data_IF_311048564997
#
_entry.id   IF_311048564997
#
_cell.length_a   1.000
_cell.length_b   1.000
_cell.length_c   1.000
_cell.angle_alpha   90.00
_cell.angle_beta   90.00
_cell.angle_gamma   90.00
#
_symmetry.space_group_name_H-M   'P 1'
#
loop_
_entity.id
_entity.type
_entity.pdbx_description
1 polymer ?
#
# COMPACT_ATOMS: atom_id res chain seq x y z
N UNK A 1 18.05 -9.22 -15.32
CA UNK A 1 16.68 -9.06 -15.51
C UNK A 1 15.93 -9.62 -14.57
N UNK A 2 15.58 -11.34 -15.01
CA UNK A 2 14.69 -12.32 -14.36
C UNK A 2 14.87 -11.64 -13.16
N UNK A 3 15.91 -11.82 -12.79
CA UNK A 3 15.64 -11.84 -11.16
C UNK A 3 15.02 -10.97 -9.71
N UNK A 4 15.13 -9.56 -10.57
CA UNK A 4 14.51 -8.52 -10.07
C UNK A 4 13.02 -8.89 -9.40
N UNK A 5 12.82 -9.40 -10.98
CA UNK A 5 11.08 -9.67 -11.25
C UNK A 5 10.83 -10.74 -10.53
N UNK A 6 11.33 -11.66 -9.81
CA UNK A 6 11.50 -12.85 -9.08
C UNK A 6 10.85 -12.36 -8.14
N UNK A 7 11.97 -11.30 -7.75
CA UNK A 7 12.24 -11.17 -6.00
C UNK A 7 10.95 -9.76 -5.78
N UNK A 8 10.91 -9.26 -6.63
CA UNK A 8 9.70 -8.19 -6.86
C UNK A 8 8.17 -9.31 -6.28
N UNK A 9 7.85 -9.98 -6.88
CA UNK A 9 7.10 -10.83 -7.37
C UNK A 9 6.65 -11.58 -6.35
N UNK A 10 7.93 -12.03 -5.31
CA UNK A 10 8.18 -12.88 -4.31
C UNK A 10 7.64 -12.13 -2.79
N UNK A 11 7.90 -10.52 -3.43
CA UNK A 11 7.62 -9.48 -1.83
C UNK A 11 6.06 -9.87 -1.97
N UNK A 12 5.84 -9.64 -2.97
CA UNK A 12 4.23 -8.85 -3.08
C UNK A 12 3.68 -9.87 -2.71
N UNK A 13 3.86 -11.44 -3.12
CA UNK A 13 3.47 -12.34 -2.77
C UNK A 13 3.59 -12.66 -1.28
N UNK A 14 4.29 -12.63 -0.44
CA UNK A 14 4.55 -12.41 0.89
C UNK A 14 3.80 -11.09 1.54
N UNK A 15 3.62 -10.42 1.20
CA UNK A 15 2.67 -8.59 1.19
C UNK A 15 1.44 -9.44 1.66
N UNK A 16 0.85 -9.54 0.59
CA UNK A 16 -0.66 -10.39 0.60
C UNK A 16 -0.68 -11.67 1.44
N UNK A 17 0.35 -12.86 1.80
CA UNK A 17 -0.27 -13.68 2.56
C UNK A 17 -0.21 -13.17 3.84
N UNK A 18 1.03 -12.28 4.23
CA UNK A 18 0.78 -11.64 5.40
C UNK A 18 -0.37 -10.78 5.79
N UNK A 19 -1.30 -10.28 4.78
CA UNK A 19 -2.30 -9.44 4.65
C UNK A 19 -3.50 -10.28 5.00
N UNK A 20 -3.33 -11.27 3.88
CA UNK A 20 -4.35 -12.76 4.39
C UNK A 20 -4.55 -13.15 5.93
N UNK A 21 -3.60 -13.63 6.15
CA UNK A 21 -3.05 -14.39 7.67
C UNK A 21 -3.40 -13.38 8.84
N UNK A 22 -3.64 -11.84 8.51
CA UNK A 22 -3.65 -10.84 9.21
C UNK A 22 -5.19 -10.89 9.74
N UNK A 23 -5.66 -10.52 8.36
CA UNK A 23 -7.21 -10.24 8.12
C UNK A 23 -8.05 -11.87 9.00
N UNK A 24 -7.54 -12.99 9.30
CA UNK A 24 -8.13 -14.12 9.42
C UNK A 24 -7.95 -14.13 10.78
N UNK A 25 -6.73 -13.90 11.77
CA UNK A 25 -6.64 -13.60 13.09
C UNK A 25 -7.29 -12.54 13.68
N UNK A 26 -7.76 -11.62 12.68
CA UNK A 26 -9.51 -10.56 13.38
C UNK A 26 -10.35 -11.08 13.59
N UNK A 27 -11.14 -11.70 13.54
CA UNK A 27 -12.16 -12.47 13.83
C UNK A 27 -11.98 -13.01 15.70
N UNK A 28 -10.56 -13.22 16.32
CA UNK A 28 -10.99 -13.62 17.47
C UNK A 28 -10.69 -12.00 18.08
N UNK A 29 -11.30 -10.97 17.57
CA UNK A 29 -11.58 -9.53 17.89
C UNK A 29 -12.92 -9.32 17.92
N UNK A 30 -14.04 -9.19 19.13
CA UNK A 30 -15.15 -8.77 18.92
C UNK A 30 -15.87 -7.74 17.26
N UNK A 31 -16.76 -8.36 17.21
CA UNK A 31 -16.87 -7.74 15.81
C UNK A 31 -16.70 -6.20 15.09
N UNK A 32 -16.99 -5.53 16.95
CA UNK A 32 -16.80 -4.00 16.37
C UNK A 32 -15.37 -3.59 16.52
N UNK A 33 -14.56 -4.76 17.06
CA UNK A 33 -13.08 -4.00 17.00
C UNK A 33 -12.50 -4.43 15.41
N UNK A 34 -12.69 -5.50 15.01
CA UNK A 34 -11.97 -6.03 13.54
C UNK A 34 -12.73 -5.30 12.83
N UNK A 35 -13.64 -4.05 12.68
CA UNK A 35 -13.99 -3.40 11.48
C UNK A 35 -13.54 -2.14 11.54
N UNK A 36 -13.15 -1.65 13.39
CA UNK A 36 -12.27 -0.56 13.37
C UNK A 36 -10.46 -0.37 12.38
N UNK A 37 -10.14 -1.73 13.05
CA UNK A 37 -8.91 -1.89 13.15
C UNK A 37 -9.09 -2.15 10.99
N UNK A 38 -9.72 -2.45 10.76
CA UNK A 38 -9.72 -2.71 8.79
C UNK A 38 -10.16 -1.08 8.37
N UNK A 39 -10.90 -0.72 9.04
CA UNK A 39 -11.24 0.57 8.42
C UNK A 39 -10.26 1.62 8.51
N UNK A 40 -9.05 1.25 9.38
CA UNK A 40 -8.55 2.59 9.77
C UNK A 40 -7.04 2.44 9.05
N UNK A 41 -6.84 1.00 8.74
CA UNK A 41 -5.72 0.21 7.67
C UNK A 41 -6.80 0.68 6.25
N UNK A 42 -7.26 0.71 6.07
CA UNK A 42 -7.96 1.28 4.75
C UNK A 42 -7.65 2.57 4.49
N UNK A 43 -7.84 3.56 4.96
CA UNK A 43 -7.94 4.85 5.17
C UNK A 43 -6.83 5.45 5.11
N UNK A 44 -5.65 4.74 6.13
CA UNK A 44 -4.59 5.25 5.23
C UNK A 44 -3.78 4.81 4.20
N UNK A 45 -4.45 3.28 3.70
CA UNK A 45 -3.84 2.98 2.55
C UNK A 45 -4.45 3.94 1.33
N UNK A 46 -5.64 4.60 1.42
CA UNK A 46 -6.15 5.17 0.52
C UNK A 46 -5.55 6.74 0.73
N UNK A 47 -5.30 7.16 1.75
CA UNK A 47 -4.61 8.28 1.77
C UNK A 47 -3.17 8.47 1.26
N UNK A 48 -2.52 7.07 1.25
CA UNK A 48 -1.26 7.11 0.37
C UNK A 48 -1.19 7.54 -0.74
N UNK A 49 -2.67 6.65 -1.57
CA UNK A 49 -2.61 6.77 -3.02
C UNK A 49 -2.87 7.40 -3.31
N UNK A 50 -3.75 8.87 -2.77
CA UNK A 50 -4.27 10.23 -3.03
C UNK A 50 -3.09 11.17 -2.81
N UNK A 51 -2.32 11.05 -1.97
CA UNK A 51 -0.77 11.30 -1.96
C UNK A 51 -0.01 11.33 -2.79
N UNK A 52 0.16 10.08 -3.19
CA UNK A 52 1.35 9.69 -4.44
C UNK A 52 0.22 10.11 -5.87
N UNK A 53 -1.15 10.01 -5.77
CA UNK A 53 -1.56 10.44 -6.79
C UNK A 53 -1.30 12.30 -7.43
N UNK A 54 -1.36 12.90 -6.48
CA UNK A 54 -1.29 14.71 -6.47
C UNK A 54 0.06 15.01 -6.45
N UNK A 55 0.92 13.72 -5.93
CA UNK A 55 2.64 13.73 -6.76
C UNK A 55 2.97 13.45 -7.90
N UNK A 56 2.36 12.85 -8.27
CA UNK A 56 2.08 12.13 -9.65
C UNK A 56 1.63 13.17 -10.96
N UNK A 57 0.28 13.74 -10.65
CA UNK A 57 0.03 14.96 -11.62
C UNK A 57 0.68 15.99 -11.03
N UNK A 58 1.53 16.95 -10.04
CA UNK A 58 2.34 17.44 -10.23
C UNK A 58 3.26 17.80 -10.81
N UNK A 59 4.53 16.18 -10.87
CA UNK A 59 5.09 16.07 -11.76
C UNK A 59 4.88 16.23 -13.42
N UNK A 60 4.13 15.29 -13.43
CA UNK A 60 3.62 15.60 -15.09
C UNK A 60 3.24 16.77 -15.73
N UNK A 61 2.73 17.83 -14.64
CA UNK A 61 2.30 19.20 -15.24
C UNK A 61 3.62 20.06 -14.95
N UNK A 62 4.55 20.07 -14.03
CA UNK A 62 5.83 20.14 -14.10
C UNK A 62 7.19 20.11 -15.36
N UNK A 63 6.78 18.95 -15.84
CA UNK A 63 7.61 18.16 -16.85
C UNK A 63 6.71 18.71 -18.22
N UNK A 64 5.71 18.79 -17.79
CA UNK A 64 5.12 19.27 -19.32
C UNK A 64 5.03 21.08 -19.63
N UNK A 65 4.72 21.29 -18.56
CA UNK A 65 4.90 22.77 -18.56
C UNK A 65 6.64 23.53 -18.35
N UNK A 66 7.52 23.55 -18.14
CA UNK A 66 8.92 24.10 -17.18
C UNK A 66 10.22 22.65 -18.14
N UNK A 67 9.82 21.56 -18.88
CA UNK A 67 10.65 21.08 -19.33
C UNK A 67 9.81 19.78 -20.52
N UNK A 68 11.09 20.29 -22.00
CA UNK A 68 10.23 19.88 -23.45
C UNK A 68 10.21 18.35 -23.13
N UNK A 69 10.80 17.50 -22.35
CA UNK A 69 10.84 16.37 -21.96
C UNK A 69 9.48 15.25 -21.27
N UNK A 70 9.29 14.23 -22.15
CA UNK A 70 8.20 13.95 -21.87
C UNK A 70 8.20 13.12 -20.46
N UNK A 71 7.58 12.80 -19.29
CA UNK A 71 7.56 12.06 -17.85
C UNK A 71 7.30 10.89 -17.99
N UNK A 72 7.88 10.05 -17.99
CA UNK A 72 8.09 8.85 -17.62
C UNK A 72 7.25 8.51 -16.37
N UNK A 73 6.24 8.00 -16.29
CA UNK A 73 5.49 7.24 -15.10
C UNK A 73 6.15 6.50 -14.67
N UNK A 74 5.87 6.48 -13.50
CA UNK A 74 6.18 5.51 -12.37
C UNK A 74 5.60 3.61 -12.81
N UNK A 75 6.28 2.66 -13.05
CA UNK A 75 5.81 1.22 -13.00
C UNK A 75 4.92 0.79 -12.14
N UNK A 76 3.15 0.78 -12.62
CA UNK A 76 1.99 0.46 -11.67
C UNK A 76 2.49 -0.56 -10.82
N UNK A 77 3.64 -1.56 -11.11
CA UNK A 77 4.11 -2.67 -10.08
C UNK A 77 4.83 -1.68 -8.78
N UNK A 78 5.68 -0.73 -8.93
CA UNK A 78 6.27 0.06 -7.84
C UNK A 78 4.87 0.51 -6.52
N UNK A 79 3.92 0.96 -7.54
CA UNK A 79 2.83 1.52 -6.62
C UNK A 79 2.33 0.37 -5.94
N UNK A 80 2.16 -0.72 -6.49
CA UNK A 80 1.29 -1.76 -5.68
C UNK A 80 2.10 -2.42 -4.37
N UNK A 81 3.26 -2.24 -4.65
CA UNK A 81 3.97 -2.61 -3.40
C UNK A 81 4.08 -1.70 -2.14
N UNK A 82 4.38 -0.38 -2.96
CA UNK A 82 4.46 0.69 -1.26
C UNK A 82 2.68 0.42 -1.16
N UNK A 83 1.77 0.87 -1.90
CA UNK A 83 0.36 0.68 -1.01
C UNK A 83 0.28 -0.80 -0.09
N UNK A 84 0.97 -1.91 -0.88
CA UNK A 84 0.74 -3.03 0.24
C UNK A 84 1.49 -3.28 1.34
N UNK A 85 2.72 -2.93 1.18
CA UNK A 85 3.97 -2.43 2.35
C UNK A 85 3.24 -1.27 3.70
N UNK A 86 2.71 -0.41 2.96
CA UNK A 86 1.91 0.58 3.31
C UNK A 86 0.69 0.18 4.57
N UNK A 87 -0.95 -0.98 3.78
CA UNK A 87 -1.57 -1.39 4.36
C UNK A 87 -1.04 -2.28 4.80
N UNK A 88 -0.25 -2.92 4.99
CA UNK A 88 0.46 -4.33 5.95
C UNK A 88 0.87 -3.85 7.31
N UNK A 89 1.64 -2.56 7.02
CA UNK A 89 2.42 -1.98 8.45
C UNK A 89 0.97 -1.48 9.33
N UNK A 90 0.22 -0.77 8.59
CA UNK A 90 -0.89 -0.04 9.03
C UNK A 90 -1.79 -0.97 9.79
N UNK A 91 -2.15 -2.08 9.56
CA UNK A 91 -2.59 -2.87 9.69
C UNK A 91 -2.26 -4.05 11.01
N UNK A 92 -0.29 -4.06 11.20
CA UNK A 92 -0.09 -5.12 12.26
C UNK A 92 -0.06 -3.72 13.30
N UNK A 93 0.28 -2.42 12.97
CA UNK A 93 0.09 -1.67 14.01
C UNK A 93 -1.12 -1.21 14.78
N UNK A 94 -2.39 -1.68 14.08
CA UNK A 94 -3.63 -1.30 14.79
C UNK A 94 -4.15 -2.53 14.93
N UNK A 95 -3.47 -3.53 14.73
CA UNK A 95 -4.03 -5.13 15.22
C UNK A 95 -2.97 -5.10 16.75
N UNK A 96 -2.01 -4.64 16.61
CA UNK A 96 -1.16 -4.55 17.73
C UNK A 96 -1.79 -3.62 19.12
N UNK A 97 -2.45 -2.50 18.56
CA UNK A 97 -2.98 -1.38 19.41
C UNK A 97 -4.28 -1.50 19.98
N UNK A 98 -5.04 -2.65 19.15
CA UNK A 98 -6.23 -2.74 19.51
C UNK A 98 -6.30 -4.19 19.40
N UNK A 99 -6.00 -4.74 19.41
CA UNK A 99 -5.95 -6.27 19.61
C UNK A 99 -6.07 -7.07 20.99
N UNK A 100 -5.31 -6.46 22.34
CA UNK A 100 -4.90 -6.79 23.12
C UNK A 100 -3.91 -7.28 23.39
#
# INVERSE_FOLDING_TARGET
MDWIYIAFLSWLVICVVLIIATLVTLPQLGDERKDLIKMKAQSYAFATVIFWLIFETGKSIYFTIWTDKTYTSIEPAALLIIISGMYLITLFYYKKKYGG
#
